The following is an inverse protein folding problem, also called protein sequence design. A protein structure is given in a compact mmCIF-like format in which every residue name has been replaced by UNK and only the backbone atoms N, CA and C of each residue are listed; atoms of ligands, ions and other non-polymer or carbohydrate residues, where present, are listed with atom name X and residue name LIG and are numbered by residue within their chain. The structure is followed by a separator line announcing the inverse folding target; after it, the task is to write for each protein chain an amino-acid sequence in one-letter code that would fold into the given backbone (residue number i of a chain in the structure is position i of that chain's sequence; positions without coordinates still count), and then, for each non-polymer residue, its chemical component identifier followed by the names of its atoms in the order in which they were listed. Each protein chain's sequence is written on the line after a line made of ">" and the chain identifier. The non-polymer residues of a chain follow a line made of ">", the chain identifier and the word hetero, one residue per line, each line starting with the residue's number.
data_IF_711271063355
#
_entry.id   IF_711271063355
#
_cell.length_a   1.000
_cell.length_b   1.000
_cell.length_c   1.000
_cell.angle_alpha   90.00
_cell.angle_beta   90.00
_cell.angle_gamma   90.00
#
_symmetry.space_group_name_H-M   'P 1'
#
loop_
_entity.id
_entity.type
_entity.pdbx_description
1 polymer ?
#
# COMPACT_ATOMS: atom_id res chain seq x y z
N UNK A 1 -48.56 -15.52 32.56
CA UNK A 1 -48.97 -16.57 31.64
C UNK A 1 -47.15 -16.70 31.02
N UNK A 2 -46.63 -17.27 31.48
CA UNK A 2 -44.98 -17.44 31.57
C UNK A 2 -45.09 -18.70 30.31
N UNK A 3 -44.19 -18.34 29.00
CA UNK A 3 -43.75 -19.03 28.40
C UNK A 3 -42.25 -19.55 28.23
N UNK A 4 -41.99 -20.40 28.49
CA UNK A 4 -40.48 -20.54 28.97
C UNK A 4 -39.81 -21.10 27.40
N UNK A 5 -38.76 -20.21 26.86
CA UNK A 5 -37.65 -20.17 26.08
C UNK A 5 -37.24 -21.53 26.42
N UNK A 6 -37.20 -22.67 24.95
CA UNK A 6 -36.41 -23.86 25.38
C UNK A 6 -34.76 -23.55 24.45
N UNK A 7 -34.00 -23.87 25.04
CA UNK A 7 -32.43 -23.48 24.72
C UNK A 7 -32.00 -24.78 23.70
N UNK A 8 -31.48 -24.71 22.53
CA UNK A 8 -31.31 -25.79 21.85
C UNK A 8 -29.59 -26.85 22.29
N UNK A 9 -30.03 -27.97 21.98
CA UNK A 9 -29.08 -29.24 22.80
C UNK A 9 -27.98 -28.98 21.78
N UNK A 10 -26.89 -29.16 22.45
CA UNK A 10 -25.37 -29.20 22.02
C UNK A 10 -24.81 -30.34 20.92
N UNK A 11 -24.40 -30.32 19.51
CA UNK A 11 -24.22 -31.40 19.17
C UNK A 11 -23.09 -32.35 19.24
N UNK A 12 -23.14 -33.55 18.93
CA UNK A 12 -21.97 -34.52 19.37
C UNK A 12 -20.54 -34.28 19.05
N UNK A 13 -19.56 -34.57 20.07
CA UNK A 13 -18.21 -34.81 19.90
C UNK A 13 -17.95 -35.84 19.26
N UNK A 14 -17.23 -35.74 18.17
CA UNK A 14 -16.22 -37.00 17.84
C UNK A 14 -15.18 -37.65 18.24
N UNK A 15 -15.16 -38.67 19.08
CA UNK A 15 -13.93 -39.08 19.45
C UNK A 15 -12.95 -40.29 18.48
N UNK A 16 -11.94 -39.42 18.21
CA UNK A 16 -11.42 -40.23 17.06
C UNK A 16 -10.52 -41.65 18.05
N UNK A 17 -10.91 -42.32 17.29
CA UNK A 17 -10.41 -43.63 17.88
C UNK A 17 -8.89 -44.06 17.43
N UNK A 18 -7.71 -44.19 18.58
CA UNK A 18 -6.47 -44.87 18.37
C UNK A 18 -6.65 -46.28 17.90
N UNK A 19 -6.64 -46.24 16.62
CA UNK A 19 -5.44 -47.65 15.79
C UNK A 19 -4.22 -47.71 15.90
N UNK A 20 -3.95 -49.22 16.61
CA UNK A 20 -2.82 -49.45 16.70
C UNK A 20 -2.52 -50.71 15.94
N UNK A 21 -1.63 -50.34 15.06
CA UNK A 21 -1.20 -51.66 14.27
C UNK A 21 0.08 -51.59 14.16
N UNK A 22 0.44 -52.98 14.87
CA UNK A 22 1.49 -53.88 15.22
C UNK A 22 2.00 -54.53 13.96
N UNK A 23 2.80 -54.34 13.56
CA UNK A 23 3.53 -55.08 12.13
C UNK A 23 5.02 -55.31 12.74
N UNK A 24 4.97 -56.88 13.05
CA UNK A 24 6.28 -57.63 13.45
C UNK A 24 7.04 -57.88 11.71
N UNK A 25 8.12 -57.49 12.23
CA UNK A 25 8.57 -57.85 11.01
C UNK A 25 10.03 -59.12 11.33
N UNK A 26 10.22 -60.24 10.84
CA UNK A 26 10.98 -61.21 11.34
C UNK A 26 12.28 -60.88 10.30
N UNK A 27 13.61 -60.78 11.11
CA UNK A 27 14.51 -61.03 10.14
C UNK A 27 15.33 -62.05 10.06
N UNK A 28 15.29 -61.66 8.74
CA UNK A 28 16.40 -62.93 7.90
C UNK A 28 17.70 -62.71 8.09
N UNK A 29 18.62 -62.80 8.33
CA UNK A 29 20.00 -62.49 8.19
C UNK A 29 20.73 -63.67 7.13
N UNK A 30 20.82 -62.81 6.21
CA UNK A 30 21.57 -63.45 4.94
C UNK A 30 23.20 -63.05 4.56
N UNK A 31 24.09 -63.33 5.43
CA UNK A 31 25.76 -62.78 5.16
C UNK A 31 25.89 -63.31 3.72
N UNK A 32 26.35 -62.27 2.96
CA UNK A 32 27.15 -62.45 1.60
C UNK A 32 28.14 -61.80 2.10
N UNK A 33 29.19 -61.84 1.93
CA UNK A 33 30.61 -61.20 1.62
C UNK A 33 30.27 -60.12 0.27
N UNK A 34 30.49 -59.14 -0.13
CA UNK A 34 31.23 -58.89 -1.55
C UNK A 34 31.45 -57.39 -1.10
N UNK A 35 33.15 -57.34 -1.73
CA UNK A 35 34.23 -56.72 -1.90
C UNK A 35 34.04 -55.17 -2.43
N UNK A 36 34.29 -54.20 -1.85
CA UNK A 36 34.15 -52.63 -1.34
C UNK A 36 34.58 -52.00 -3.24
N UNK A 37 33.87 -51.37 -3.57
CA UNK A 37 34.41 -50.46 -4.31
C UNK A 37 34.02 -48.99 -3.45
N UNK A 38 34.59 -48.43 -3.37
CA UNK A 38 34.28 -46.83 -3.05
C UNK A 38 33.93 -46.26 -4.15
N UNK A 39 32.84 -46.05 -4.28
CA UNK A 39 32.41 -44.74 -4.86
C UNK A 39 31.74 -44.15 -4.51
N UNK A 40 32.33 -42.67 -4.37
CA UNK A 40 31.84 -41.74 -3.32
C UNK A 40 30.72 -40.93 -4.17
N UNK A 41 28.94 -41.56 -3.61
CA UNK A 41 28.05 -40.56 -3.74
C UNK A 41 27.98 -39.35 -2.95
N UNK A 42 28.25 -38.14 -3.73
CA UNK A 42 27.79 -36.90 -3.11
C UNK A 42 26.83 -36.90 -2.58
N UNK A 43 25.82 -37.26 -1.43
CA UNK A 43 24.86 -36.83 -1.48
C UNK A 43 24.62 -35.40 -1.62
N UNK A 44 23.74 -35.02 -3.00
CA UNK A 44 23.51 -33.46 -2.92
C UNK A 44 22.16 -33.81 -2.18
N UNK A 45 22.18 -33.17 -1.00
CA UNK A 45 21.01 -32.74 -0.52
C UNK A 45 19.94 -31.69 -0.87
N UNK A 46 18.57 -32.05 -1.22
CA UNK A 46 17.96 -31.13 -1.21
C UNK A 46 18.57 -29.93 -0.90
N UNK A 47 18.77 -28.77 -2.07
CA UNK A 47 18.61 -27.59 -2.01
C UNK A 47 17.26 -27.02 -1.35
N UNK A 48 17.41 -27.03 -0.14
CA UNK A 48 16.25 -25.67 0.60
C UNK A 48 16.03 -24.68 -0.68
N UNK A 49 15.26 -24.77 -0.75
CA UNK A 49 15.03 -23.12 -1.75
C UNK A 49 15.50 -21.81 -1.09
N UNK A 50 16.34 -21.26 -1.70
CA UNK A 50 16.64 -20.25 -0.99
C UNK A 50 15.36 -19.47 -0.72
N UNK A 51 15.08 -19.19 0.60
CA UNK A 51 13.91 -17.66 1.10
C UNK A 51 14.75 -17.05 0.78
N UNK A 52 13.83 -16.76 -0.43
CA UNK A 52 14.33 -14.85 -0.44
C UNK A 52 14.46 -14.28 0.60
N UNK A 53 15.56 -13.37 0.36
CA UNK A 53 16.17 -12.71 1.96
C UNK A 53 14.84 -11.78 2.40
N UNK A 54 14.47 -11.98 3.48
CA UNK A 54 13.66 -11.23 4.29
C UNK A 54 14.16 -9.45 3.80
N UNK A 55 12.99 -9.05 3.76
CA UNK A 55 13.56 -7.40 3.73
C UNK A 55 14.47 -6.74 4.96
N UNK A 56 13.65 -7.34 5.80
CA UNK A 56 14.75 -6.94 7.28
C UNK A 56 16.09 -7.06 7.29
N UNK A 57 16.38 -8.23 6.80
CA UNK A 57 17.57 -8.75 6.57
C UNK A 57 18.70 -8.00 5.64
N UNK A 58 17.60 -7.73 4.38
CA UNK A 58 18.31 -7.03 3.39
C UNK A 58 18.55 -5.30 4.29
N UNK A 59 18.21 -5.27 4.22
CA UNK A 59 17.68 -3.38 5.38
C UNK A 59 19.44 -3.63 6.16
N UNK A 60 19.13 -4.21 6.82
CA UNK A 60 20.12 -4.79 8.26
C UNK A 60 21.39 -4.80 7.56
N UNK A 61 22.04 -5.10 6.56
CA UNK A 61 22.84 -5.18 5.73
C UNK A 61 23.09 -4.00 4.58
N UNK A 62 22.37 -3.62 4.03
CA UNK A 62 22.56 -2.46 3.09
C UNK A 62 22.50 -0.99 3.89
N UNK A 63 21.60 -0.85 5.06
CA UNK A 63 21.29 0.32 5.87
C UNK A 63 20.61 1.39 4.69
N UNK A 64 19.98 0.20 3.44
CA UNK A 64 18.85 1.43 2.76
C UNK A 64 17.40 0.81 2.70
N UNK A 65 16.32 1.56 2.57
CA UNK A 65 15.00 0.99 2.36
C UNK A 65 14.95 1.65 1.09
N UNK A 66 14.69 0.65 -0.13
CA UNK A 66 14.09 1.37 -0.98
C UNK A 66 12.53 1.15 -1.57
N UNK A 67 12.67 2.88 -1.81
CA UNK A 67 11.18 3.30 -1.95
C UNK A 67 11.07 3.49 -3.53
N UNK A 68 10.06 2.70 -3.77
CA UNK A 68 9.37 2.95 -5.27
C UNK A 68 8.27 3.68 -5.70
N UNK A 69 8.11 4.09 -6.97
CA UNK A 69 6.75 4.59 -7.74
C UNK A 69 6.88 5.44 -8.76
N UNK A 70 5.91 6.15 -9.19
CA UNK A 70 5.98 7.18 -10.13
C UNK A 70 6.99 8.85 -10.14
N UNK A 71 6.96 8.80 -9.37
CA UNK A 71 7.74 10.08 -8.81
C UNK A 71 7.31 11.58 -9.76
N UNK A 72 6.24 11.29 -9.85
CA UNK A 72 5.21 12.63 -10.56
C UNK A 72 3.98 12.53 -10.62
N UNK A 73 3.76 12.41 -9.17
CA UNK A 73 2.14 12.40 -8.67
C UNK A 73 2.23 13.02 -7.11
N UNK A 74 2.27 14.09 -7.53
CA UNK A 74 1.89 15.68 -5.97
C UNK A 74 0.75 15.21 -5.89
N UNK A 75 0.36 15.75 -4.31
CA UNK A 75 1.36 15.78 -3.20
C UNK A 75 1.90 14.68 -2.83
N UNK A 76 1.53 13.46 -3.58
CA UNK A 76 1.65 11.94 -2.79
C UNK A 76 2.58 11.57 -2.83
N UNK A 77 3.63 11.66 -4.27
CA UNK A 77 5.18 11.56 -4.38
C UNK A 77 5.57 12.17 -5.72
N UNK A 78 6.49 13.20 -5.49
CA UNK A 78 7.50 13.76 -6.26
C UNK A 78 9.09 12.88 -6.47
N UNK A 79 9.39 12.89 -7.71
CA UNK A 79 11.00 12.34 -7.15
C UNK A 79 11.54 13.18 -8.64
N UNK A 80 12.93 13.83 -8.16
CA UNK A 80 13.82 14.24 -8.90
C UNK A 80 15.09 13.67 -9.22
N UNK A 81 15.67 13.30 -10.35
CA UNK A 81 17.29 12.77 -10.68
C UNK A 81 18.32 13.50 -9.42
N UNK A 82 18.59 12.84 -8.84
CA UNK A 82 19.63 13.34 -7.68
C UNK A 82 19.48 14.02 -6.40
N UNK A 83 17.49 14.08 -6.18
CA UNK A 83 17.18 14.77 -5.10
C UNK A 83 16.31 13.50 -4.43
N UNK A 84 16.62 13.74 -3.40
CA UNK A 84 15.12 13.44 -2.17
C UNK A 84 13.92 13.48 -2.10
N UNK A 85 13.39 12.02 -2.31
CA UNK A 85 11.46 12.03 -2.47
C UNK A 85 11.01 13.36 -2.03
N UNK A 86 10.10 13.71 -2.32
CA UNK A 86 9.13 14.39 -1.37
C UNK A 86 8.27 14.22 -1.89
N UNK A 87 7.07 14.14 -0.98
CA UNK A 87 5.42 14.25 -0.99
C UNK A 87 5.26 13.10 0.63
N UNK A 88 3.76 13.23 0.66
CA UNK A 88 3.27 12.34 1.22
C UNK A 88 3.84 11.00 1.74
N UNK A 89 3.83 10.06 0.44
CA UNK A 89 4.40 8.75 0.58
C UNK A 89 6.25 8.44 0.88
N UNK A 90 6.79 9.77 0.08
CA UNK A 90 8.03 9.84 0.78
C UNK A 90 8.21 10.10 2.39
N UNK A 91 7.35 11.07 3.03
CA UNK A 91 6.99 11.07 4.26
C UNK A 91 6.72 9.65 5.11
N UNK A 92 6.32 9.38 5.05
CA UNK A 92 5.77 7.85 5.31
C UNK A 92 6.87 6.63 5.09
N UNK A 93 7.57 6.75 3.89
CA UNK A 93 8.88 6.03 3.71
C UNK A 93 10.06 6.37 5.00
N UNK A 94 10.35 7.52 5.12
CA UNK A 94 11.17 8.45 5.94
C UNK A 94 10.45 7.74 7.62
N UNK A 95 9.68 8.15 7.59
CA UNK A 95 8.97 7.41 9.30
C UNK A 95 9.42 5.72 9.12
N UNK A 96 9.04 4.99 8.41
CA UNK A 96 9.80 3.85 7.87
C UNK A 96 10.92 3.26 8.36
N UNK A 97 11.67 3.92 7.62
CA UNK A 97 13.39 4.12 7.82
C UNK A 97 13.80 4.39 9.17
N UNK A 98 13.07 5.46 10.01
CA UNK A 98 13.12 5.22 11.40
C UNK A 98 13.24 4.45 12.01
N UNK A 99 12.08 3.91 11.70
CA UNK A 99 11.61 2.69 12.92
C UNK A 99 12.26 1.61 12.37
N UNK A 100 12.82 1.06 11.19
CA UNK A 100 13.98 0.22 10.81
C UNK A 100 15.32 0.44 11.45
N UNK A 101 15.82 1.87 11.70
CA UNK A 101 16.56 2.28 12.47
C UNK A 101 16.85 1.67 13.54
N UNK A 102 15.98 2.22 14.26
CA UNK A 102 15.91 1.56 15.93
C UNK A 102 15.95 0.11 15.70
N UNK A 103 14.95 -0.66 14.77
CA UNK A 103 15.13 -1.95 14.93
C UNK A 103 16.49 -2.92 14.93
N UNK A 104 16.94 -2.72 13.53
CA UNK A 104 18.41 -2.67 13.01
C UNK A 104 19.36 -2.30 13.90
N UNK A 105 19.51 -1.47 14.69
CA UNK A 105 20.11 -0.85 15.54
C UNK A 105 21.42 -0.31 14.47
N UNK A 106 21.27 0.17 13.20
CA UNK A 106 21.74 1.12 12.34
C UNK A 106 21.18 1.93 11.87
N UNK A 107 21.91 3.05 11.06
CA UNK A 107 20.64 4.31 10.42
C UNK A 107 20.67 3.31 9.15
N UNK A 108 19.24 3.87 8.73
CA UNK A 108 18.64 3.17 7.18
C UNK A 108 18.27 4.81 6.71
N UNK A 109 18.50 4.98 5.79
CA UNK A 109 18.15 6.04 4.39
C UNK A 109 17.35 5.29 3.47
N UNK A 110 16.01 6.11 3.00
CA UNK A 110 15.30 6.20 1.77
C UNK A 110 16.17 6.25 0.72
N UNK A 111 16.34 5.33 -0.16
CA UNK A 111 16.82 5.39 -1.81
C UNK A 111 15.37 5.28 -2.00
N UNK A 112 15.28 6.52 -3.40
CA UNK A 112 13.87 6.43 -4.58
C UNK A 112 15.00 5.34 -5.21
N UNK A 113 13.90 4.70 -6.40
CA UNK A 113 13.77 4.27 -7.28
C UNK A 113 12.97 4.07 -8.54
N UNK A 114 12.60 5.08 -9.22
CA UNK A 114 11.21 5.52 -10.25
C UNK A 114 11.17 3.80 -10.85
N UNK A 115 10.00 3.60 -11.19
CA UNK A 115 9.23 3.05 -11.94
C UNK A 115 9.35 2.75 -13.31
N UNK A 116 10.30 2.37 -14.41
CA UNK A 116 10.32 2.24 -15.62
C UNK A 116 9.24 2.40 -16.27
N UNK A 117 8.87 3.29 -17.39
CA UNK A 117 7.87 3.09 -18.06
C UNK A 117 7.57 1.72 -18.93
N UNK A 118 5.72 1.03 -18.61
CA UNK A 118 5.88 0.30 -19.09
C UNK A 118 5.67 -0.68 -17.44
N UNK A 119 6.33 -0.54 -16.74
CA UNK A 119 6.75 -1.31 -15.51
C UNK A 119 5.58 -0.83 -14.34
N UNK A 120 5.56 -1.80 -13.34
CA UNK A 120 4.52 -1.46 -12.55
C UNK A 120 5.49 -1.41 -11.05
N UNK A 121 5.02 -0.77 -9.71
CA UNK A 121 5.86 -0.99 -9.10
C UNK A 121 5.12 -2.07 -8.21
N UNK A 122 4.68 -3.10 -8.30
CA UNK A 122 4.07 -4.14 -7.74
C UNK A 122 5.07 -5.41 -8.31
N UNK A 123 6.07 -5.32 -9.61
CA UNK A 123 6.99 -5.67 -9.85
C UNK A 123 8.45 -5.61 -9.57
N UNK A 124 8.28 -4.69 -9.04
CA UNK A 124 9.40 -4.16 -8.22
C UNK A 124 10.15 -4.34 -6.94
N UNK A 125 8.27 -4.45 -6.52
CA UNK A 125 8.71 -5.07 -5.22
C UNK A 125 8.60 -6.47 -5.37
N UNK A 126 7.98 -7.39 -6.32
CA UNK A 126 7.46 -9.09 -5.97
C UNK A 126 9.12 -9.19 -7.02
N UNK A 127 10.05 -9.05 -7.35
CA UNK A 127 11.31 -9.02 -7.88
C UNK A 127 12.51 -8.67 -6.76
N UNK A 128 12.37 -8.21 -5.96
CA UNK A 128 12.65 -7.61 -4.79
C UNK A 128 13.89 -6.54 -5.06
N UNK A 129 13.45 -5.28 -6.21
CA UNK A 129 14.09 -4.54 -6.87
C UNK A 129 13.48 -3.08 -5.76
N UNK A 130 12.75 -3.23 -4.78
CA UNK A 130 12.26 -2.48 -4.01
C UNK A 130 11.32 -2.90 -2.89
N UNK A 131 11.70 -2.40 -1.86
CA UNK A 131 11.36 -2.63 -0.41
C UNK A 131 9.65 -2.50 -0.24
N UNK A 132 9.25 -1.23 -0.69
CA UNK A 132 8.30 -0.30 0.23
C UNK A 132 7.95 0.40 -1.03
N UNK A 133 6.44 0.36 -1.56
CA UNK A 133 6.07 1.54 -3.02
C UNK A 133 4.69 2.13 -2.06
N UNK A 134 4.69 3.65 -1.50
CA UNK A 134 3.66 4.60 -0.71
C UNK A 134 2.80 5.12 -1.51
N UNK A 135 1.64 5.63 -1.15
CA UNK A 135 0.92 5.93 -1.92
C UNK A 135 -0.25 5.74 -3.24
N UNK A 136 -0.55 4.32 -2.94
CA UNK A 136 -1.45 3.46 -3.83
C UNK A 136 -2.43 3.33 -3.20
N UNK A 137 -3.80 3.19 -3.97
CA UNK A 137 -5.44 2.62 -3.13
C UNK A 137 -5.14 1.35 -3.04
N UNK A 138 -5.86 1.14 -2.09
CA UNK A 138 -6.25 -0.16 -2.06
C UNK A 138 -7.07 -0.70 -2.51
N UNK A 139 -6.64 -1.86 -2.83
CA UNK A 139 -7.63 -2.98 -4.00
C UNK A 139 -7.18 -4.61 -3.63
N UNK A 140 -9.00 -4.85 -2.88
CA UNK A 140 -8.90 -6.73 -3.15
C UNK A 140 -8.08 -7.58 -4.01
N UNK A 141 -7.98 -6.89 -5.08
CA UNK A 141 -7.57 -7.77 -6.78
C UNK A 141 -5.82 -7.71 -6.63
N UNK A 142 -5.48 -6.11 -6.03
CA UNK A 142 -4.11 -6.26 -6.06
C UNK A 142 -3.28 -6.84 -4.77
N UNK A 143 -4.16 -7.01 -3.21
CA UNK A 143 -4.06 -7.69 -2.20
C UNK A 143 -3.58 -9.17 -2.85
N UNK A 144 -4.41 -9.79 -3.31
CA UNK A 144 -3.84 -11.49 -3.65
C UNK A 144 -2.54 -11.47 -4.37
N UNK A 145 -1.58 -10.66 -5.01
CA UNK A 145 -0.15 -10.23 -5.34
C UNK A 145 0.36 -9.72 -4.46
N UNK A 146 -0.04 -8.60 -4.15
CA UNK A 146 1.30 -7.74 -2.94
C UNK A 146 0.40 -7.40 -1.86
N UNK A 147 1.47 -7.14 -0.53
CA UNK A 147 0.63 -6.99 0.91
C UNK A 147 0.25 -5.14 0.44
N UNK A 148 -0.63 -5.16 1.50
CA UNK A 148 -0.97 -3.60 2.01
C UNK A 148 -0.54 -3.33 3.27
N UNK A 149 0.12 -2.18 2.86
CA UNK A 149 -0.42 -1.62 4.61
C UNK A 149 -1.32 -1.14 5.41
N UNK A 150 -1.22 -0.61 6.15
CA UNK A 150 -2.72 0.22 7.44
C UNK A 150 -2.21 1.26 6.35
N UNK A 151 -3.64 1.26 5.95
CA UNK A 151 -4.20 2.59 5.40
C UNK A 151 -3.39 4.29 5.84
N UNK A 152 -2.60 5.05 5.03
CA UNK A 152 -1.68 6.28 5.48
C UNK A 152 -2.41 7.52 5.60
N UNK A 153 -3.85 7.11 4.70
CA UNK A 153 -4.81 8.03 4.47
C UNK A 153 -6.04 7.65 3.89
N UNK A 154 -7.03 8.48 3.58
CA UNK A 154 -7.80 8.31 2.67
C UNK A 154 -8.21 9.03 1.30
N UNK A 155 -8.45 8.45 0.08
CA UNK A 155 -8.35 9.24 -1.35
C UNK A 155 -9.73 8.71 -1.84
N UNK A 156 -10.26 9.40 -3.10
CA UNK A 156 -10.76 8.93 -4.02
C UNK A 156 -10.91 9.39 -5.35
N UNK A 157 -12.17 8.90 -5.86
CA UNK A 157 -12.23 9.09 -7.49
C UNK A 157 -13.02 10.17 -7.85
N UNK A 158 -13.12 11.26 -8.66
CA UNK A 158 -13.73 12.50 -8.88
C UNK A 158 -13.08 12.63 -10.31
N UNK A 159 -13.81 13.49 -10.63
CA UNK A 159 -13.98 14.14 -12.53
C UNK A 159 -12.70 15.12 -12.12
N UNK A 160 -11.84 15.89 -13.11
CA UNK A 160 -11.87 17.12 -13.10
C UNK A 160 -11.86 17.10 -14.71
N UNK A 161 -12.81 18.64 -14.95
CA UNK A 161 -13.10 19.00 -15.85
C UNK A 161 -13.64 20.62 -16.15
N UNK A 162 -13.88 21.26 -17.10
CA UNK A 162 -14.15 22.98 -16.85
C UNK A 162 -15.14 23.14 -16.49
N UNK A 163 -14.86 24.20 -15.57
CA UNK A 163 -16.42 24.63 -14.51
C UNK A 163 -17.35 24.81 -14.89
N UNK A 164 -18.64 24.32 -14.79
CA UNK A 164 -19.98 24.19 -15.66
C UNK A 164 -20.05 23.09 -16.29
N UNK A 165 -19.19 22.16 -16.85
CA UNK A 165 -19.16 20.96 -18.16
C UNK A 165 -20.10 20.06 -17.50
N UNK A 166 -19.78 19.76 -16.49
CA UNK A 166 -20.47 18.15 -15.82
C UNK A 166 -20.69 18.89 -13.96
N UNK A 167 -22.09 18.39 -13.34
CA UNK A 167 -22.80 18.22 -12.42
C UNK A 167 -21.88 17.08 -11.61
N UNK A 168 -21.27 16.24 -12.16
CA UNK A 168 -20.58 14.84 -11.62
C UNK A 168 -21.82 13.46 -11.46
N UNK A 169 -22.90 13.82 -11.88
CA UNK A 169 -23.76 12.65 -12.31
C UNK A 169 -23.02 12.28 -13.29
N UNK A 170 -23.12 10.95 -12.89
CA UNK A 170 -22.47 9.66 -14.13
C UNK A 170 -23.27 9.62 -15.16
N UNK A 171 -24.40 9.90 -15.41
CA UNK A 171 -25.47 9.84 -16.83
C UNK A 171 -24.99 10.77 -17.32
N UNK A 172 -24.31 12.21 -17.07
CA UNK A 172 -23.55 12.74 -18.03
C UNK A 172 -22.26 12.97 -18.33
N UNK A 173 -21.97 11.50 -18.21
CA UNK A 173 -20.55 11.32 -19.13
C UNK A 173 -20.93 10.23 -19.95
N UNK A 174 -22.00 9.67 -20.34
CA UNK A 174 -22.55 9.04 -21.62
C UNK A 174 -22.60 10.06 -22.85
N UNK A 175 -21.36 9.06 -23.89
CA UNK A 175 -21.08 9.59 -24.86
C UNK A 175 -19.96 10.35 -25.13
N UNK A 176 -19.29 10.91 -23.44
CA UNK A 176 -18.44 11.90 -23.36
C UNK A 176 -17.01 11.70 -23.78
N UNK A 177 -15.59 12.10 -23.85
CA UNK A 177 -14.71 11.51 -23.76
C UNK A 177 -13.88 12.17 -22.56
N UNK A 178 -13.67 10.88 -22.13
CA UNK A 178 -13.11 10.72 -20.51
C UNK A 178 -11.90 10.37 -20.63
N UNK A 179 -10.81 11.11 -19.94
CA UNK A 179 -9.27 10.67 -19.90
C UNK A 179 -9.16 10.11 -18.65
N UNK A 180 -8.93 8.78 -18.49
CA UNK A 180 -8.53 7.41 -17.78
C UNK A 180 -7.04 7.25 -17.68
N UNK A 181 -6.24 6.26 -16.49
CA UNK A 181 -5.09 5.76 -16.63
C UNK A 181 -5.41 4.59 -17.13
N UNK A 182 -4.58 3.71 -17.82
CA UNK A 182 -4.73 2.62 -18.61
C UNK A 182 -4.99 1.45 -17.54
N UNK A 183 -5.64 0.19 -17.76
CA UNK A 183 -5.62 -0.56 -16.80
C UNK A 183 -5.72 -0.23 -14.95
N UNK A 184 -6.43 1.01 -14.65
CA UNK A 184 -6.23 1.62 -13.54
C UNK A 184 -7.93 1.66 -12.88
N UNK A 185 -7.92 2.19 -11.46
CA UNK A 185 -9.03 1.79 -10.66
C UNK A 185 -10.03 2.63 -11.36
N UNK A 186 -9.77 3.76 -12.25
CA UNK A 186 -10.45 5.24 -12.54
C UNK A 186 -10.83 4.89 -13.50
N UNK A 187 -10.65 3.63 -14.87
CA UNK A 187 -10.98 3.09 -15.61
C UNK A 187 -12.17 2.05 -15.60
N UNK A 188 -11.78 1.23 -14.40
CA UNK A 188 -13.28 0.16 -14.47
C UNK A 188 -14.00 0.78 -13.53
N UNK A 189 -13.80 1.97 -13.16
CA UNK A 189 -15.17 2.75 -12.15
C UNK A 189 -16.26 3.23 -13.08
N UNK A 190 -15.16 4.10 -14.38
CA UNK A 190 -16.01 4.73 -15.45
C UNK A 190 -16.73 4.22 -16.24
N UNK A 191 -16.08 2.74 -16.39
CA UNK A 191 -16.64 1.67 -17.38
C UNK A 191 -18.13 0.81 -16.40
N UNK A 192 -17.53 1.04 -15.18
CA UNK A 192 -18.81 0.07 -14.30
C UNK A 192 -20.07 1.33 -13.95
N UNK A 193 -20.03 2.34 -13.71
CA UNK A 193 -20.70 3.46 -13.71
C UNK A 193 -21.20 4.25 -14.77
N UNK A 194 -20.50 4.12 -15.79
CA UNK A 194 -21.31 4.89 -17.26
C UNK A 194 -20.89 4.11 -18.25
N UNK A 195 -21.44 2.46 -18.68
CA UNK A 195 -21.07 2.21 -19.65
C UNK A 195 -20.91 3.17 -21.46
N UNK A 196 -21.66 3.99 -21.21
CA UNK A 196 -21.79 4.66 -22.62
C UNK A 196 -20.96 5.38 -22.56
N UNK A 197 -19.97 5.92 -21.74
CA UNK A 197 -18.65 6.64 -21.67
C UNK A 197 -18.02 6.08 -22.83
N UNK A 198 -17.25 7.22 -23.60
CA UNK A 198 -16.15 6.67 -23.82
C UNK A 198 -14.51 6.79 -23.21
N UNK A 199 -14.16 5.74 -22.81
CA UNK A 199 -12.66 5.85 -21.98
C UNK A 199 -11.97 6.36 -22.92
N UNK A 200 -10.88 7.40 -22.86
CA UNK A 200 -9.57 7.66 -23.27
C UNK A 200 -8.35 7.32 -22.24
N UNK A 201 -7.97 5.96 -22.84
CA UNK A 201 -6.71 5.81 -21.79
C UNK A 201 -5.36 6.41 -22.12
N UNK A 202 -4.78 6.84 -21.17
CA UNK A 202 -3.53 7.31 -21.10
C UNK A 202 -2.20 6.41 -20.61
N UNK A 203 -0.94 6.72 -20.73
CA UNK A 203 -0.20 6.07 -19.66
C UNK A 203 0.26 6.68 -18.41
N UNK A 204 -0.27 8.06 -17.73
CA UNK A 204 -0.48 8.50 -16.87
C UNK A 204 -1.59 9.90 -16.35
N UNK A 205 -1.63 10.19 -15.27
CA UNK A 205 -2.38 11.48 -15.44
C UNK A 205 -2.03 12.67 -15.73
N UNK A 206 -0.75 13.13 -15.61
CA UNK A 206 0.15 13.97 -16.47
C UNK A 206 -0.74 13.74 -18.00
N UNK A 207 -0.30 13.19 -18.65
CA UNK A 207 -1.06 13.03 -20.24
C UNK A 207 -1.95 12.97 -20.30
N UNK A 208 -2.86 12.58 -19.49
CA UNK A 208 -4.27 12.63 -19.59
C UNK A 208 -4.81 14.07 -19.29
N UNK A 209 -4.04 14.83 -17.98
CA UNK A 209 -4.51 16.03 -18.09
C UNK A 209 -3.72 17.07 -19.20
N UNK A 210 -2.72 16.73 -19.57
CA UNK A 210 -2.72 17.27 -20.71
C UNK A 210 -3.08 17.34 -21.97
N UNK A 211 -3.70 15.99 -22.31
CA UNK A 211 -5.21 15.68 -23.22
C UNK A 211 -6.65 16.48 -22.83
N UNK A 212 -6.84 16.96 -21.31
CA UNK A 212 -7.99 17.81 -21.57
C UNK A 212 -7.60 19.19 -21.60
N UNK A 213 -6.25 19.69 -21.38
CA UNK A 213 -6.36 20.97 -21.28
C UNK A 213 -6.54 21.48 -23.25
N UNK A 214 -5.57 20.06 -24.13
CA UNK A 214 -5.82 20.96 -25.78
C UNK A 214 -7.29 20.20 -26.21
N UNK A 215 -7.97 20.06 -25.57
CA UNK A 215 -9.60 20.10 -25.24
C UNK A 215 -9.69 18.30 -26.20
N UNK A 216 -8.63 17.15 -26.68
CA UNK A 216 -8.96 15.52 -26.32
C UNK A 216 -10.03 15.03 -25.87
N UNK A 217 -10.23 15.55 -24.54
CA UNK A 217 -10.89 14.74 -23.60
C UNK A 217 -11.63 15.79 -22.56
N UNK A 218 -12.56 15.29 -22.15
CA UNK A 218 -13.72 16.15 -21.90
C UNK A 218 -13.09 16.54 -20.41
N UNK A 219 -12.89 15.88 -20.25
CA UNK A 219 -12.66 15.34 -18.23
C UNK A 219 -12.05 14.79 -18.07
N UNK A 220 -11.39 14.39 -16.88
CA UNK A 220 -10.36 13.11 -16.63
C UNK A 220 -10.90 12.48 -15.41
N UNK A 221 -10.97 11.66 -14.79
CA UNK A 221 -11.03 10.60 -13.57
C UNK A 221 -9.54 10.36 -12.89
N UNK A 222 -9.54 10.35 -11.90
CA UNK A 222 -8.39 10.28 -11.24
C UNK A 222 -8.50 10.61 -9.92
N UNK A 223 -7.31 9.66 -9.31
CA UNK A 223 -7.77 9.94 -7.32
C UNK A 223 -7.53 11.73 -7.17
N UNK A 224 -8.12 12.02 -6.33
CA UNK A 224 -8.45 13.35 -5.82
C UNK A 224 -7.64 14.14 -5.65
N UNK A 225 -6.29 13.13 -4.57
CA UNK A 225 -5.47 14.31 -4.39
C UNK A 225 -4.56 14.74 -4.94
N UNK A 226 -3.96 13.27 -5.72
CA UNK A 226 -3.15 13.98 -7.47
C UNK A 226 -3.68 14.37 -8.32
N UNK A 227 -5.12 14.41 -8.64
CA UNK A 227 -5.56 15.67 -10.14
C UNK A 227 -5.52 16.47 -9.27
N UNK A 228 -6.18 17.35 -7.82
CA UNK A 228 -5.61 18.75 -7.35
C UNK A 228 -4.21 18.90 -6.98
N UNK A 229 -3.09 18.20 -6.69
CA UNK A 229 -1.95 18.83 -6.82
C UNK A 229 -1.07 18.93 -8.24
N UNK A 230 -1.60 17.62 -9.13
CA UNK A 230 -0.92 17.90 -10.68
C UNK A 230 -2.07 19.70 -10.92
N UNK A 231 -3.34 19.58 -10.80
CA UNK A 231 -3.59 20.86 -11.34
C UNK A 231 -3.16 21.77 -10.76
N UNK A 232 -2.89 21.81 -9.56
CA UNK A 232 -2.13 23.30 -8.88
C UNK A 232 -0.48 23.78 -9.36
N UNK A 233 0.19 22.33 -9.40
CA UNK A 233 1.50 22.47 -9.69
C UNK A 233 1.76 23.15 -11.03
N UNK A 234 0.61 22.90 -12.31
CA UNK A 234 1.10 23.00 -13.67
C UNK A 234 -0.29 24.78 -13.67
N UNK A 235 -0.32 25.31 -12.50
CA UNK A 235 -1.24 26.06 -12.82
C UNK A 235 -2.49 26.15 -13.57
N UNK A 236 -3.35 25.32 -13.54
CA UNK A 236 -4.22 24.95 -14.13
C UNK A 236 -5.68 25.99 -13.92
N UNK A 237 -6.09 26.74 -14.38
CA UNK A 237 -7.38 27.52 -14.13
C UNK A 237 -8.31 27.30 -14.52
N UNK A 238 -9.91 27.53 -14.37
CA UNK A 238 -10.82 26.70 -14.54
C UNK A 238 -11.41 25.58 -14.86
N UNK A 239 -10.57 24.71 -14.27
CA UNK A 239 -11.38 23.62 -13.89
C UNK A 239 -11.79 23.14 -12.40
N UNK A 240 -12.68 22.13 -12.29
CA UNK A 240 -13.18 21.78 -11.16
C UNK A 240 -13.50 20.24 -10.98
N UNK A 241 -13.10 20.01 -9.70
CA UNK A 241 -13.31 18.45 -9.40
C UNK A 241 -15.12 18.29 -9.15
N UNK A 242 -15.37 17.23 -9.65
CA UNK A 242 -17.28 17.10 -9.07
C UNK A 242 -17.12 15.42 -8.99
N UNK A 243 -17.90 14.65 -8.59
CA UNK A 243 -18.84 15.43 -7.68
C UNK A 243 -18.46 16.22 -6.47
N UNK A 244 -18.69 16.29 -5.20
CA UNK A 244 -18.38 16.99 -4.29
C UNK A 244 -17.80 15.73 -3.45
N UNK A 245 -18.34 14.72 -3.18
CA UNK A 245 -18.57 13.13 -2.96
C UNK A 245 -17.72 12.28 -3.83
N UNK A 246 -17.12 11.51 -3.69
CA UNK A 246 -16.24 10.71 -4.83
C UNK A 246 -17.05 9.77 -5.25
N UNK A 247 -16.51 9.84 -6.48
CA UNK A 247 -17.57 8.07 -6.88
C UNK A 247 -17.11 6.62 -6.22
N UNK A 248 -15.85 7.02 -5.68
CA UNK A 248 -15.56 5.79 -4.73
C UNK A 248 -14.40 6.39 -4.27
N UNK A 249 -14.35 5.82 -2.48
CA UNK A 249 -13.77 6.22 -1.88
C UNK A 249 -12.75 5.10 -1.46
N UNK A 250 -11.32 5.28 -1.27
CA UNK A 250 -10.45 4.32 -0.56
C UNK A 250 -9.45 4.59 0.38
N UNK A 251 -8.69 3.32 1.08
CA UNK A 251 -7.88 3.54 1.39
C UNK A 251 -6.44 3.70 0.73
N UNK A 252 -5.62 4.69 1.07
CA UNK A 252 -4.28 5.21 0.82
C UNK A 252 -3.01 4.28 1.41
N UNK A 253 -2.51 3.29 1.12
CA UNK A 253 -1.83 2.80 1.82
C UNK A 253 0.05 2.43 1.11
N UNK A 254 0.64 1.83 1.57
CA UNK A 254 1.98 1.12 0.98
C UNK A 254 2.31 0.17 0.64
N UNK A 255 2.67 -0.43 -0.25
CA UNK A 255 2.47 -2.04 -0.88
C UNK A 255 3.86 -2.22 -0.64
N UNK A 256 3.70 -3.36 -0.39
CA UNK A 256 5.23 -4.31 0.43
C UNK A 256 5.41 -5.51 -0.16
N UNK A 257 6.29 -6.69 -0.11
CA UNK A 257 6.69 -7.54 -1.10
C UNK A 257 5.64 -8.60 0.15
N UNK A 258 4.77 -9.52 -0.83
CA UNK A 258 3.80 -10.65 -0.39
C UNK A 258 4.50 -11.78 0.88
N UNK A 259 4.13 -11.96 2.12
CA UNK A 259 4.08 -13.15 2.67
C UNK A 259 5.31 -12.56 3.28
N UNK A 260 5.83 -10.84 3.69
CA UNK A 260 6.79 -10.47 4.45
C UNK A 260 6.26 -10.00 5.63
N UNK A 261 5.53 -10.66 6.66
CA UNK A 261 4.47 -10.43 8.30
C UNK A 261 5.47 -9.38 8.56
N UNK A 262 7.15 -9.87 8.89
CA UNK A 262 7.75 -8.98 9.62
C UNK A 262 7.88 -7.49 9.64
N UNK A 263 8.12 -7.32 8.56
CA UNK A 263 8.54 -6.59 7.36
C UNK A 263 7.07 -5.57 7.07
N UNK A 264 6.09 -5.80 7.24
CA UNK A 264 4.93 -5.42 6.57
C UNK A 264 4.45 -4.87 8.53
N UNK A 265 4.92 -5.25 9.60
CA UNK A 265 4.37 -5.07 11.02
C UNK A 265 5.56 -4.05 11.15
N UNK A 266 6.59 -3.74 10.74
CA UNK A 266 7.23 -2.59 10.85
C UNK A 266 6.76 -1.48 10.45
N UNK A 267 6.40 -1.53 9.05
CA UNK A 267 5.70 -0.34 8.07
C UNK A 267 4.73 -0.09 9.22
N UNK A 268 3.59 -1.18 9.63
CA UNK A 268 2.69 -0.67 9.65
C UNK A 268 2.65 -0.13 12.01
N UNK A 269 3.40 -0.40 11.86
CA UNK A 269 3.92 0.43 13.23
C UNK A 269 4.75 1.64 13.09
N UNK A 270 5.57 1.66 11.74
CA UNK A 270 5.89 3.28 11.67
C UNK A 270 4.34 3.79 11.25
N UNK A 271 3.72 3.93 10.64
CA UNK A 271 2.18 4.35 9.96
C UNK A 271 1.82 4.67 11.33
N UNK A 272 1.05 3.91 12.34
CA UNK A 272 0.22 4.19 13.54
C UNK A 272 1.01 4.50 14.45
N UNK A 273 2.10 4.66 14.44
CA UNK A 273 2.95 5.97 15.39
C UNK A 273 2.65 7.45 14.85
N UNK A 274 3.27 7.40 13.34
CA UNK A 274 2.77 8.97 12.96
C UNK A 274 1.51 9.13 12.91
N UNK A 275 0.40 8.76 12.62
CA UNK A 275 -0.91 9.15 13.04
C UNK A 275 -1.04 9.26 14.08
N UNK A 276 -0.47 7.98 15.43
CA UNK A 276 -0.89 9.00 16.74
C UNK A 276 -0.29 10.07 17.42
N UNK A 277 1.35 10.05 16.81
CA UNK A 277 1.80 11.88 17.34
C UNK A 277 0.88 13.01 16.25
N UNK A 278 0.48 12.80 15.15
CA UNK A 278 -0.51 13.56 15.07
C UNK A 278 -1.59 14.17 15.73
N UNK A 279 -2.42 12.79 15.58
CA UNK A 279 -3.62 13.00 16.64
C UNK A 279 -3.25 13.29 18.08
N UNK A 280 -1.80 13.11 18.76
CA UNK A 280 -1.63 13.56 20.35
C UNK A 280 -1.02 14.94 20.21
N UNK A 281 -1.01 15.84 18.70
CA UNK A 281 -0.51 17.26 18.63
C UNK A 281 0.94 17.52 18.12
N UNK A 282 2.13 15.98 18.15
CA UNK A 282 3.31 16.25 17.94
C UNK A 282 3.88 17.36 17.34
N UNK A 283 4.46 18.29 17.17
CA UNK A 283 4.54 19.55 16.66
C UNK A 283 5.40 18.99 15.15
N UNK A 284 6.45 18.43 15.55
CA UNK A 284 7.12 17.89 14.04
C UNK A 284 6.31 17.57 13.10
N UNK A 285 5.65 16.15 13.85
CA UNK A 285 4.68 15.72 12.83
C UNK A 285 3.38 16.11 12.36
N UNK A 286 2.71 17.05 13.29
CA UNK A 286 1.90 18.30 12.64
C UNK A 286 2.12 18.99 11.49
N UNK A 287 3.18 19.60 11.32
CA UNK A 287 3.96 20.25 10.84
C UNK A 287 4.19 19.66 9.82
N UNK A 288 5.39 18.71 9.70
CA UNK A 288 5.45 17.44 8.68
C UNK A 288 3.89 16.95 7.62
N UNK A 289 3.02 16.91 8.41
CA UNK A 289 1.72 16.16 7.50
C UNK A 289 0.69 17.53 7.07
N UNK A 290 1.27 18.37 7.59
CA UNK A 290 0.04 19.32 7.32
C UNK A 290 0.64 20.69 6.14
N UNK A 291 2.29 20.29 5.99
CA UNK A 291 2.54 20.90 4.77
C UNK A 291 2.26 20.40 3.67
N UNK A 292 2.03 19.16 3.73
CA UNK A 292 1.89 18.20 2.41
C UNK A 292 0.17 18.55 2.34
N UNK A 293 -0.58 17.88 2.96
CA UNK A 293 -2.34 17.60 3.27
C UNK A 293 -2.90 18.70 3.68
N UNK A 294 -2.42 19.35 4.71
CA UNK A 294 -2.74 20.31 5.55
C UNK A 294 -4.00 21.56 5.57
N UNK A 295 -4.46 22.45 5.84
CA UNK A 295 -5.27 23.87 5.67
C UNK A 295 -4.33 24.59 4.99
N UNK A 296 -3.39 24.82 5.07
CA UNK A 296 -2.31 25.95 4.37
C UNK A 296 -1.72 25.04 2.96
N UNK A 297 -1.50 24.19 3.06
CA UNK A 297 -1.29 23.18 1.41
C UNK A 297 -2.07 23.25 0.25
N UNK A 298 -1.48 22.76 -0.47
CA UNK A 298 -2.10 22.28 -2.14
C UNK A 298 -3.27 21.74 -1.81
N UNK A 299 -3.50 20.96 -1.36
CA UNK A 299 -4.92 20.36 -0.64
C UNK A 299 -6.11 20.82 -0.09
N UNK A 300 -5.79 21.65 0.53
CA UNK A 300 -6.44 22.40 1.82
C UNK A 300 -7.39 21.79 2.79
N UNK A 301 -6.83 20.50 3.17
CA UNK A 301 -7.24 19.45 3.92
C UNK A 301 -7.43 20.30 5.62
N UNK A 302 -9.06 20.57 6.32
CA UNK A 302 -9.04 20.41 7.82
C UNK A 302 -8.22 19.72 8.06
N UNK A 303 -7.74 20.03 9.68
CA UNK A 303 -7.04 19.41 10.62
C UNK A 303 -7.94 18.53 10.90
N UNK A 304 -9.33 18.59 11.37
CA UNK A 304 -10.34 17.73 11.76
C UNK A 304 -10.80 16.90 10.71
N UNK A 305 -10.46 16.73 9.74
CA UNK A 305 -10.39 16.08 8.55
C UNK A 305 -9.60 14.70 8.53
N UNK A 306 -8.54 15.89 9.11
CA UNK A 306 -7.16 14.43 9.24
C UNK A 306 -7.08 13.68 10.10
N UNK A 307 -7.57 14.53 11.50
CA UNK A 307 -7.60 13.24 12.95
C UNK A 307 -8.47 12.37 12.59
N UNK A 308 -9.69 13.17 11.81
CA UNK A 308 -10.74 12.06 11.72
C UNK A 308 -10.41 11.12 10.63
N UNK A 309 -9.90 10.81 9.86
CA UNK A 309 -8.81 9.69 9.32
C UNK A 309 -8.29 9.19 10.03
N UNK A 310 -7.11 9.37 10.31
CA UNK A 310 -6.04 9.34 11.49
C UNK A 310 -7.06 8.23 12.38
N UNK A 311 -7.81 8.99 13.29
CA UNK A 311 -8.84 8.11 14.01
C UNK A 311 -9.12 6.65 13.72
N UNK A 312 -9.99 7.15 12.76
CA UNK A 312 -11.27 6.16 12.04
C UNK A 312 -9.86 4.72 11.63
N UNK A 313 -8.02 5.15 11.02
CA UNK A 313 -7.41 3.81 11.27
C UNK A 313 -7.09 3.03 12.11
N UNK A 314 -6.80 3.88 13.18
CA UNK A 314 -6.43 3.71 14.66
C UNK A 314 -7.90 2.87 15.29
N UNK A 315 -8.70 3.23 15.15
CA UNK A 315 -9.64 2.22 15.74
C UNK A 315 -9.82 0.69 15.14
N UNK A 316 -9.69 0.52 14.26
CA UNK A 316 -8.92 -1.09 13.76
C UNK A 316 -7.73 -1.64 14.36
N UNK A 317 -6.96 -1.32 15.14
CA UNK A 317 -6.24 -1.83 15.68
C UNK A 317 -5.81 -1.17 17.22
N UNK A 318 -4.92 -1.85 17.30
CA UNK A 318 -4.42 -1.30 19.55
C UNK A 318 -3.92 -0.21 19.50
N UNK A 319 -4.42 0.06 20.60
CA UNK A 319 -3.42 1.38 21.13
C UNK A 319 -2.28 1.38 21.65
N UNK A 320 -1.28 2.40 20.80
CA UNK A 320 -0.15 2.21 20.55
C UNK A 320 0.40 3.14 21.95
N UNK A 321 0.71 2.85 22.86
CA UNK A 321 1.18 3.60 24.08
C UNK A 321 2.35 3.57 23.93
N UNK A 322 2.57 5.23 23.43
CA UNK A 322 4.65 5.79 23.54
C UNK A 322 4.53 5.10 25.06
N UNK A 323 5.41 4.61 25.57
CA UNK A 323 5.87 4.46 26.98
C UNK A 323 7.26 5.47 26.97
N UNK A 324 7.40 6.83 27.36
CA UNK A 324 8.45 7.26 27.32
C UNK A 324 9.66 6.49 27.83
N UNK A 325 10.85 6.88 27.07
CA UNK A 325 12.13 5.75 27.53
C UNK A 325 12.23 6.34 29.04
N UNK A 326 12.36 5.57 29.88
CA UNK A 326 12.92 5.73 31.50
C UNK A 326 14.33 6.10 31.54
N UNK A 327 13.97 8.04 31.80
CA UNK A 327 15.28 8.65 32.03
C UNK A 327 16.32 7.70 33.05
N UNK A 328 17.53 7.95 32.03
CA UNK A 328 18.37 6.99 33.01
C UNK A 328 18.75 7.14 34.59
N UNK A 329 18.45 6.45 34.85
CA UNK A 329 19.07 6.32 36.60
C UNK A 329 19.87 7.35 37.18
N UNK A 330 19.48 8.14 38.35
CA UNK A 330 21.34 9.27 38.54
C UNK A 330 21.96 8.43 39.01
#
# INVERSE_FOLDING_TARGET
>A
MQTADTLPTPAPVFRFGRSRITRRITTRIATRTATACAAGVLLAGPALPARAADVLDRVARSGELVLSGYGDLPPLLTAQPGRQPEGYGALVAERVAAGLSQAVGRPVRVRFQPVPAGSSPIQALSSGKADLACAFPFSWEQDMRIDHSLPIGLSGLRLLAPVGRFDGNPAALAGRSIGVVRSSLAEGELLGMQPRAKAVPFDSLPAALTALQSGKVEGVIGDTLVLTGLAQSRGLKGLVLTPELPYEVYGVACLVPQNDSAFRHQVNLAIARMQQEYLDGEPKTVAAVNRILGPDSAIGMPEGRLQAIFAGVLIGVESIRIVPAAAPAP
#
